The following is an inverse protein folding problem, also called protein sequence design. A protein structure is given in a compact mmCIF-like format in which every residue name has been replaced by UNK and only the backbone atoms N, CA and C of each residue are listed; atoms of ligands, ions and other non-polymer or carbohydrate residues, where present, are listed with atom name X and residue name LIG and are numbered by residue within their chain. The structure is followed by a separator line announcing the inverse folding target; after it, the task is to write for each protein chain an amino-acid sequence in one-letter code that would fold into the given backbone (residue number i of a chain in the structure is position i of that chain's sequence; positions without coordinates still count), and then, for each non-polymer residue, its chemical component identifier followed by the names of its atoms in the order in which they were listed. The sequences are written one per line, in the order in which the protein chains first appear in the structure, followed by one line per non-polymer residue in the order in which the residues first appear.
data_IF_554423762238
#
_entry.id   IF_554423762238
#
_cell.length_a   1.000
_cell.length_b   1.000
_cell.length_c   1.000
_cell.angle_alpha   90.00
_cell.angle_beta   90.00
_cell.angle_gamma   90.00
#
_symmetry.space_group_name_H-M   'P 1'
#
loop_
_entity.id
_entity.type
_entity.pdbx_description
1 polymer ?
#
# COMPACT_ATOMS: atom_id res chain seq x y z
N UNK A 1 -7.03 -6.59 13.30
CA UNK A 1 -7.44 -5.60 12.36
C UNK A 1 -5.78 -5.42 11.79
N UNK A 2 -5.64 -5.76 10.61
CA UNK A 2 -4.51 -5.15 10.02
C UNK A 2 -4.47 -3.83 10.18
N UNK A 3 -3.15 -2.57 10.58
CA UNK A 3 -2.65 -1.43 10.51
C UNK A 3 -2.60 -0.87 9.44
N UNK A 4 -4.00 -0.53 8.81
CA UNK A 4 -4.14 0.09 7.70
C UNK A 4 -3.74 1.38 7.29
N UNK A 5 -2.82 2.07 8.75
CA UNK A 5 -2.57 3.11 8.69
C UNK A 5 -1.22 3.07 7.89
N UNK A 6 -0.40 1.47 7.53
CA UNK A 6 0.88 1.20 6.80
C UNK A 6 0.37 0.53 5.27
N UNK A 7 -0.80 0.99 4.31
CA UNK A 7 -1.15 0.51 3.43
C UNK A 7 -0.31 0.41 2.71
N UNK A 8 0.54 -0.62 1.73
CA UNK A 8 1.68 -0.16 1.00
C UNK A 8 1.14 0.19 -0.70
N UNK A 9 1.46 0.92 -1.10
CA UNK A 9 0.50 1.99 -2.06
C UNK A 9 1.52 1.36 -3.58
N UNK A 10 0.81 0.55 -4.48
CA UNK A 10 1.22 -0.02 -5.63
C UNK A 10 1.57 1.62 -6.47
N UNK A 11 3.31 1.18 -6.90
CA UNK A 11 3.44 2.61 -7.93
C UNK A 11 2.70 2.64 -9.25
N UNK A 12 2.15 1.88 -9.79
CA UNK A 12 0.69 2.32 -10.18
C UNK A 12 -0.31 2.82 -10.05
N UNK A 13 -0.45 3.28 -8.67
CA UNK A 13 -1.73 3.70 -7.93
C UNK A 13 -0.77 5.19 -7.84
N UNK A 14 0.29 5.43 -7.55
CA UNK A 14 0.68 6.41 -7.37
C UNK A 14 1.23 7.51 -8.57
N UNK A 15 1.44 6.85 -9.92
CA UNK A 15 1.49 6.97 -11.01
C UNK A 15 -0.34 7.73 -11.38
N UNK A 16 -0.80 7.14 -11.32
CA UNK A 16 -2.48 7.54 -11.59
C UNK A 16 -2.55 8.76 -10.90
N UNK A 17 -2.24 9.14 -9.25
CA UNK A 17 -2.52 10.33 -8.34
C UNK A 17 -1.90 11.31 -8.92
N UNK A 18 -0.41 11.00 -8.97
CA UNK A 18 0.17 12.01 -10.27
C UNK A 18 -0.46 12.63 -11.36
N UNK A 19 -1.26 12.13 -12.44
CA UNK A 19 -1.69 12.17 -13.27
C UNK A 19 -3.42 12.62 -12.55
N UNK A 20 -3.77 12.45 -11.67
CA UNK A 20 -4.77 13.12 -10.83
C UNK A 20 -4.11 15.05 -10.84
N UNK A 21 -3.37 14.76 -10.25
CA UNK A 21 -2.87 16.06 -9.95
C UNK A 21 -2.55 17.58 -11.13
N UNK A 22 -1.76 16.59 -11.95
CA UNK A 22 -1.63 17.15 -13.46
C UNK A 22 -2.88 17.74 -13.89
N UNK A 23 -3.73 16.86 -14.18
CA UNK A 23 -5.50 17.09 -14.49
C UNK A 23 -5.92 18.09 -13.73
N UNK A 24 -5.65 18.05 -12.36
CA UNK A 24 -6.64 19.43 -11.76
C UNK A 24 -5.59 20.63 -12.26
N UNK A 25 -4.77 20.19 -11.76
CA UNK A 25 -3.87 21.94 -12.05
C UNK A 25 -3.95 22.67 -13.67
N UNK A 26 -4.16 21.95 -14.43
CA UNK A 26 -4.55 21.81 -16.04
C UNK A 26 -5.44 22.23 -16.29
N UNK A 27 -6.55 21.93 -15.38
CA UNK A 27 -8.54 22.24 -15.74
C UNK A 27 -8.68 23.40 -14.49
N UNK A 28 -7.89 23.81 -13.47
CA UNK A 28 -8.53 24.95 -12.44
C UNK A 28 -7.43 25.83 -13.22
N UNK A 29 -6.95 25.85 -14.15
CA UNK A 29 -5.65 26.80 -14.52
C UNK A 29 -4.98 27.52 -13.13
N UNK A 30 -3.98 26.65 -12.33
CA UNK A 30 -3.45 27.17 -11.33
C UNK A 30 -2.20 26.47 -11.71
N UNK A 31 -0.92 27.22 -10.96
CA UNK A 31 0.31 26.39 -11.06
C UNK A 31 0.79 25.05 -10.47
N UNK A 32 -0.19 24.95 -9.51
CA UNK A 32 -0.06 23.69 -9.05
C UNK A 32 -0.93 22.73 -8.26
N UNK A 33 -0.71 21.56 -8.35
CA UNK A 33 -1.69 20.53 -7.24
C UNK A 33 -1.21 19.33 -6.92
N UNK A 34 -1.17 19.46 -5.46
CA UNK A 34 -0.95 18.02 -4.66
C UNK A 34 -1.59 17.05 -4.33
N UNK A 35 -0.99 15.96 -3.72
CA UNK A 35 -1.55 15.00 -3.30
C UNK A 35 -0.90 14.86 -1.98
N UNK A 36 -0.98 14.67 -0.74
CA UNK A 36 -0.32 14.85 0.56
C UNK A 36 -1.18 13.97 1.46
N UNK A 37 0.34 13.19 1.94
CA UNK A 37 -0.10 12.31 3.44
C UNK A 37 0.39 13.80 4.40
N UNK A 38 -0.22 12.73 6.16
CA UNK A 38 1.01 13.21 7.03
C UNK A 38 1.27 11.31 7.48
N UNK A 39 2.68 11.90 7.77
CA UNK A 39 3.24 10.52 8.41
C UNK A 39 3.81 10.73 10.11
N UNK A 40 3.34 10.68 10.94
CA UNK A 40 3.57 11.20 12.34
C UNK A 40 3.86 13.07 12.07
N UNK A 41 5.22 13.46 12.53
CA UNK A 41 5.36 14.68 12.57
C UNK A 41 5.73 15.14 11.39
N UNK A 42 5.21 14.70 9.96
CA UNK A 42 5.88 15.35 8.45
C UNK A 42 4.72 15.32 7.30
N UNK A 43 4.36 15.66 6.32
CA UNK A 43 3.55 16.37 5.19
C UNK A 43 4.62 15.62 4.58
N UNK A 44 4.61 14.48 3.71
CA UNK A 44 5.04 14.34 2.55
C UNK A 44 4.17 13.76 0.93
N UNK A 45 4.90 14.75 0.39
CA UNK A 45 3.90 14.95 -1.59
C UNK A 45 4.34 13.78 -1.86
N UNK A 46 2.93 12.90 -2.40
CA UNK A 46 3.50 11.40 -2.92
C UNK A 46 2.53 11.64 -4.15
N UNK A 47 1.55 13.31 -4.68
CA UNK A 47 1.59 13.20 -5.99
C UNK A 47 2.06 14.60 -6.40
N UNK A 48 2.45 15.13 -7.16
CA UNK A 48 2.64 16.68 -7.22
C UNK A 48 2.58 16.98 -9.07
N UNK A 49 1.84 18.19 -9.08
CA UNK A 49 1.24 18.70 -10.98
C UNK A 49 2.86 19.05 -11.12
N UNK A 50 2.96 18.36 -12.54
CA UNK A 50 4.01 18.83 -13.22
C UNK A 50 3.57 20.88 -14.10
N UNK A 51 4.71 21.24 -14.30
CA UNK A 51 4.88 22.58 -14.52
C UNK A 51 5.73 23.55 -14.81
N UNK A 52 5.94 24.37 -15.28
CA UNK A 52 7.25 25.26 -15.72
C UNK A 52 7.92 25.44 -14.61
N UNK A 53 7.38 26.32 -13.54
CA UNK A 53 7.99 26.31 -12.77
C UNK A 53 8.06 25.18 -11.12
N UNK A 54 7.75 24.13 -11.60
CA UNK A 54 7.49 22.97 -10.41
C UNK A 54 7.91 23.32 -8.91
N UNK A 55 6.85 23.77 -7.95
CA UNK A 55 7.13 24.50 -7.11
C UNK A 55 6.72 23.07 -5.67
N UNK A 56 6.65 21.41 -6.24
CA UNK A 56 6.99 20.79 -5.58
C UNK A 56 7.43 19.71 -6.17
N UNK A 57 8.39 19.03 -5.04
CA UNK A 57 8.54 18.02 -5.63
C UNK A 57 7.71 16.71 -5.18
N UNK A 58 8.30 15.70 -6.06
CA UNK A 58 7.27 14.34 -5.46
C UNK A 58 8.68 13.83 -4.23
N UNK A 59 7.47 13.17 -2.99
CA UNK A 59 8.32 12.43 -1.96
C UNK A 59 8.79 14.29 -1.34
N UNK A 60 8.61 15.48 -1.92
CA UNK A 60 8.95 16.06 -0.44
C UNK A 60 8.56 16.10 0.60
N UNK A 61 9.27 15.77 1.79
CA UNK A 61 9.22 15.85 3.21
C UNK A 61 8.84 17.13 3.60
N UNK A 62 8.14 17.45 4.23
CA UNK A 62 7.94 18.67 5.14
C UNK A 62 8.02 18.36 6.45
N UNK A 63 9.04 18.69 7.35
CA UNK A 63 8.88 18.16 9.08
C UNK A 63 7.72 19.62 9.59
N UNK A 64 6.23 18.85 10.19
CA UNK A 64 5.52 20.09 10.80
C UNK A 64 5.89 20.32 12.32
N UNK A 65 6.20 21.68 12.55
CA UNK A 65 6.93 22.17 13.75
C UNK A 65 5.79 22.71 14.31
N UNK A 66 5.76 23.24 15.90
CA UNK A 66 4.36 23.68 16.31
C UNK A 66 4.76 25.26 15.95
N UNK A 67 3.36 26.11 16.01
CA UNK A 67 3.25 27.21 15.23
C UNK A 67 3.41 27.28 13.59
N UNK A 68 3.49 26.05 13.10
CA UNK A 68 3.55 25.99 11.61
C UNK A 68 2.23 26.16 11.31
N UNK A 69 1.95 27.20 10.17
CA UNK A 69 0.42 27.09 9.39
C UNK A 69 0.80 26.57 7.90
N UNK A 70 0.70 25.03 7.72
CA UNK A 70 0.54 24.75 6.61
C UNK A 70 -1.17 24.28 5.95
N UNK A 71 -1.46 24.84 4.65
CA UNK A 71 -2.56 24.34 4.41
C UNK A 71 -3.15 22.87 4.42
N UNK A 72 -2.56 22.30 3.65
CA UNK A 72 -2.83 20.58 3.50
C UNK A 72 -2.75 20.40 4.88
N UNK A 73 -2.02 20.64 6.20
CA UNK A 73 -1.89 20.00 7.37
C UNK A 73 -3.39 20.54 7.93
N UNK A 74 -4.07 21.33 7.96
CA UNK A 74 -5.08 22.25 7.86
C UNK A 74 -6.41 21.22 7.56
N UNK A 75 -6.12 20.95 6.38
CA UNK A 75 -7.53 20.19 6.15
C UNK A 75 -7.30 18.44 6.53
N UNK A 76 -6.16 18.09 6.32
CA UNK A 76 -6.06 17.03 7.26
C UNK A 76 -6.68 17.00 8.89
N UNK A 77 -5.67 17.71 9.39
CA UNK A 77 -6.04 17.84 11.06
C UNK A 77 -7.86 18.21 11.32
N UNK A 78 -8.43 18.70 10.05
CA UNK A 78 -9.86 19.29 10.49
C UNK A 78 -10.61 17.58 9.90
N UNK A 79 -10.36 17.51 8.84
CA UNK A 79 -11.10 16.46 8.32
C UNK A 79 -12.10 17.15 7.39
N UNK A 80 -11.94 18.42 7.18
CA UNK A 80 -12.82 19.32 6.41
C UNK A 80 -11.67 20.04 5.01
N UNK A 81 -12.65 20.04 3.77
CA UNK A 81 -12.27 21.20 2.88
C UNK A 81 -11.99 22.08 3.60
N UNK A 82 -10.87 23.13 3.26
CA UNK A 82 -10.97 24.16 3.22
C UNK A 82 -10.08 25.29 2.11
N UNK A 83 -10.76 26.04 2.13
CA UNK A 83 -10.99 27.20 1.27
C UNK A 83 -10.67 28.47 1.39
N UNK A 84 -8.69 29.02 0.77
CA UNK A 84 -7.95 30.51 1.16
C UNK A 84 -8.45 30.95 -0.12
N UNK A 85 -9.35 31.80 -0.31
CA UNK A 85 -9.59 32.16 -1.80
C UNK A 85 -8.12 33.81 -1.77
N UNK A 86 -7.94 34.48 -0.47
CA UNK A 86 -6.36 35.18 -0.44
C UNK A 86 -6.20 34.82 0.86
N UNK A 87 -5.10 34.84 1.07
CA UNK A 87 -4.50 34.45 1.86
C UNK A 87 -3.95 35.75 2.79
N UNK A 88 -3.56 36.67 1.86
CA UNK A 88 -3.60 38.35 2.19
C UNK A 88 -4.50 38.94 2.95
N UNK A 89 -5.66 38.60 3.13
CA UNK A 89 -6.71 39.19 3.71
C UNK A 89 -7.12 38.85 4.80
N UNK A 90 -6.42 37.10 5.20
CA UNK A 90 -6.57 35.97 6.32
C UNK A 90 -5.64 36.85 7.53
N UNK A 91 -6.40 37.10 8.44
CA UNK A 91 -5.64 37.34 9.74
C UNK A 91 -4.41 35.87 10.04
N UNK A 92 -5.10 34.44 9.80
CA UNK A 92 -4.69 33.40 9.51
C UNK A 92 -3.42 33.16 8.63
N UNK A 93 -4.27 33.50 7.96
CA UNK A 93 -3.01 32.28 6.52
C UNK A 93 -1.97 33.45 6.05
N UNK A 94 -2.15 35.15 6.12
CA UNK A 94 -1.35 35.75 5.70
C UNK A 94 0.53 35.55 5.71
N UNK A 95 0.74 34.87 6.66
CA UNK A 95 1.95 34.44 7.30
C UNK A 95 2.14 33.05 7.39
N UNK A 96 1.57 32.00 6.77
CA UNK A 96 1.38 31.05 6.74
C UNK A 96 2.50 30.64 5.44
N UNK A 97 3.24 29.57 6.00
CA UNK A 97 4.38 28.47 4.83
C UNK A 97 3.73 29.36 3.38
N UNK A 98 2.84 28.60 2.93
CA UNK A 98 2.53 28.78 1.85
C UNK A 98 2.08 30.48 1.34
N UNK A 99 1.57 31.50 2.15
CA UNK A 99 1.98 32.36 1.64
C UNK A 99 3.02 32.93 1.75
N UNK A 100 3.94 32.68 2.88
CA UNK A 100 5.62 33.19 2.41
C UNK A 100 6.12 32.78 1.52
N UNK A 101 5.49 31.60 0.65
CA UNK A 101 6.06 30.89 -0.86
C UNK A 101 5.48 31.35 -2.04
N UNK A 102 4.86 32.28 -1.85
CA UNK A 102 4.04 33.12 -3.04
C UNK A 102 2.69 32.59 -3.08
N UNK A 103 1.95 31.42 -2.23
CA UNK A 103 0.98 31.33 -2.44
C UNK A 103 -0.48 31.74 -1.46
N UNK A 104 -1.01 32.28 -3.05
CA UNK A 104 -2.23 33.56 -2.16
C UNK A 104 -3.40 32.89 -2.20
N UNK A 105 -3.72 31.98 -2.90
CA UNK A 105 -5.16 31.18 -2.95
C UNK A 105 -4.79 29.59 -2.66
N UNK A 106 -5.77 29.12 -2.29
CA UNK A 106 -5.57 27.71 -1.56
C UNK A 106 -6.92 26.60 -2.07
N UNK A 107 -7.22 25.71 -2.77
CA UNK A 107 -8.31 24.93 -1.73
C UNK A 107 -7.59 23.52 -1.89
N UNK A 108 -8.26 23.16 -0.71
CA UNK A 108 -7.82 21.36 -0.19
C UNK A 108 -9.17 20.67 0.07
N UNK A 109 -9.56 19.87 0.03
CA UNK A 109 -10.09 18.71 -0.15
C UNK A 109 -9.59 17.37 0.43
N UNK A 110 -10.26 16.68 1.51
CA UNK A 110 -9.72 15.69 2.41
C UNK A 110 -9.78 14.10 1.67
N UNK A 111 -8.95 13.43 1.99
CA UNK A 111 -8.56 12.21 1.00
C UNK A 111 -9.04 11.01 2.57
N UNK A 112 -10.14 10.03 2.29
CA UNK A 112 -10.77 9.17 3.57
C UNK A 112 -9.98 7.96 3.12
N UNK A 113 -9.81 7.14 3.81
CA UNK A 113 -9.34 5.79 4.15
C UNK A 113 -10.61 4.91 4.14
N UNK A 114 -10.70 3.86 4.07
CA UNK A 114 -12.01 2.75 3.76
C UNK A 114 -12.69 2.78 4.91
N UNK A 115 -11.89 2.74 6.53
CA UNK A 115 -12.33 2.69 8.08
C UNK A 115 -12.83 4.03 8.18
N UNK A 116 -13.12 5.65 7.80
CA UNK A 116 -13.11 6.65 7.93
C UNK A 116 -12.15 7.40 7.89
N UNK A 117 -11.05 6.77 8.80
CA UNK A 117 -10.10 7.89 8.99
C UNK A 117 -9.22 8.72 7.72
N UNK A 118 -8.21 9.88 7.99
CA UNK A 118 -8.14 10.61 7.19
C UNK A 118 -7.08 10.04 6.68
N UNK A 119 -7.11 10.15 4.98
CA UNK A 119 -5.42 9.26 4.36
C UNK A 119 -4.51 10.47 4.55
N UNK A 120 -5.08 11.70 3.38
CA UNK A 120 -4.44 12.80 3.59
C UNK A 120 -5.29 14.16 2.76
N UNK A 121 -4.48 14.80 2.04
CA UNK A 121 -5.88 16.14 0.98
C UNK A 121 -4.83 15.83 -0.49
N UNK A 122 -5.95 16.17 -1.27
CA UNK A 122 -5.86 16.86 -2.53
C UNK A 122 -5.75 18.40 -2.51
N UNK A 123 -5.10 19.14 -3.17
CA UNK A 123 -4.47 20.80 -2.91
C UNK A 123 -4.05 20.90 -4.27
N UNK A 124 -4.77 22.52 -4.35
CA UNK A 124 -4.63 22.97 -5.45
C UNK A 124 -4.13 24.84 -4.60
N UNK A 125 -3.10 25.14 -5.24
CA UNK A 125 -2.48 26.61 -5.17
C UNK A 125 -2.32 27.49 -6.32
N UNK A 126 -2.46 28.72 -6.30
CA UNK A 126 -2.53 29.64 -6.46
C UNK A 126 -1.49 31.04 -6.22
N UNK A 127 -0.81 31.72 -7.20
CA UNK A 127 -0.18 32.73 -6.50
C UNK A 127 -1.12 34.11 -7.16
N UNK A 128 -2.66 34.26 -7.22
CA UNK A 128 -3.42 35.14 -7.36
C UNK A 128 -4.53 34.96 -6.48
N UNK A 129 -5.16 35.97 -6.32
CA UNK A 129 -5.92 35.38 -5.50
C UNK A 129 -7.63 34.63 -6.18
N UNK A 130 -8.05 33.69 -5.71
CA UNK A 130 -8.83 32.36 -6.63
C UNK A 130 -9.98 32.02 -5.96
N UNK A 131 -11.45 32.19 -5.85
CA UNK A 131 -12.24 31.78 -5.21
C UNK A 131 -12.61 29.62 -5.21
N UNK A 132 -11.70 29.45 -6.30
CA UNK A 132 -12.06 28.07 -6.59
C UNK A 132 -14.05 28.02 -6.88
N UNK A 133 -14.06 27.69 -8.28
CA UNK A 133 -15.44 28.07 -8.56
C UNK A 133 -16.02 26.44 -8.22
N UNK A 134 -17.29 26.73 -8.10
CA UNK A 134 -18.13 25.38 -7.86
C UNK A 134 -17.68 24.05 -8.29
N UNK A 135 -17.79 23.92 -9.98
CA UNK A 135 -16.83 23.07 -11.16
C UNK A 135 -15.84 22.54 -10.45
N UNK A 136 -14.84 23.29 -9.58
CA UNK A 136 -13.18 22.89 -9.63
C UNK A 136 -13.65 22.31 -8.17
N UNK A 137 -14.20 22.96 -6.90
CA UNK A 137 -14.32 22.22 -5.83
C UNK A 137 -14.83 21.08 -6.03
N UNK A 138 -16.20 20.53 -7.26
CA UNK A 138 -17.21 19.37 -7.21
C UNK A 138 -15.93 18.44 -8.08
N UNK A 139 -14.92 19.19 -8.87
CA UNK A 139 -14.14 17.88 -9.96
C UNK A 139 -12.87 17.26 -8.69
N UNK A 140 -12.37 18.36 -7.60
CA UNK A 140 -11.51 17.82 -6.67
C UNK A 140 -12.37 16.84 -5.15
N UNK A 141 -13.86 16.87 -5.10
CA UNK A 141 -14.59 15.99 -4.48
C UNK A 141 -14.43 14.58 -5.41
N UNK A 142 -14.69 14.19 -6.32
CA UNK A 142 -14.77 13.68 -7.52
C UNK A 142 -13.49 12.66 -7.34
N UNK A 143 -11.83 13.84 -7.20
CA UNK A 143 -11.05 12.97 -7.63
C UNK A 143 -10.67 12.62 -6.61
N UNK A 144 -11.12 12.96 -5.53
CA UNK A 144 -10.61 12.38 -3.98
C UNK A 144 -11.53 10.62 -3.82
N UNK A 145 -12.59 11.16 -4.28
CA UNK A 145 -13.37 9.56 -4.38
C UNK A 145 -12.82 8.64 -4.96
N UNK A 146 -12.49 8.99 -6.37
CA UNK A 146 -11.41 8.26 -6.73
C UNK A 146 -10.46 7.25 -6.51
N UNK A 147 -9.40 8.40 -5.15
CA UNK A 147 -9.02 7.87 -4.32
C UNK A 147 -8.85 7.26 -3.32
N UNK A 148 -10.37 7.84 -2.80
CA UNK A 148 -11.24 6.72 -1.72
C UNK A 148 -11.09 5.52 -2.04
N UNK A 149 -11.17 5.35 -3.61
CA UNK A 149 -12.14 4.00 -4.15
C UNK A 149 -10.55 3.04 -3.95
N UNK A 150 -9.40 3.75 -5.11
CA UNK A 150 -8.63 2.79 -4.89
C UNK A 150 -7.94 2.51 -3.83
N UNK A 151 -7.88 3.18 -2.55
CA UNK A 151 -7.42 2.83 -1.28
C UNK A 151 -8.35 1.65 -0.94
N UNK A 152 -9.38 1.63 -1.25
CA UNK A 152 -10.41 0.96 -0.82
C UNK A 152 -10.04 -0.91 -1.60
N UNK A 153 -9.74 -0.82 -2.70
CA UNK A 153 -9.26 -1.61 -3.42
C UNK A 153 -8.13 -2.27 -2.86
N UNK A 154 -6.77 -1.40 -2.71
CA UNK A 154 -5.70 -1.84 -2.30
C UNK A 154 -5.85 -2.72 -1.06
N UNK A 155 -6.79 -1.83 -0.26
CA UNK A 155 -6.60 -2.86 0.90
C UNK A 155 -7.24 -4.25 1.15
N UNK A 156 -8.64 -4.16 0.48
CA UNK A 156 -8.75 -5.16 -0.20
C UNK A 156 -8.49 -6.76 -0.53
N UNK A 157 -7.46 -5.92 -1.21
CA UNK A 157 -6.40 -7.42 -2.27
C UNK A 157 -5.30 -7.75 -1.31
N UNK A 158 -4.93 -6.39 -0.40
CA UNK A 158 -3.74 -6.75 0.63
C UNK A 158 -4.17 -7.86 1.38
N UNK A 159 -5.48 -7.88 2.41
CA UNK A 159 -6.60 -8.48 2.99
C UNK A 159 -6.51 -10.33 2.32
N UNK A 160 -7.09 -10.03 1.02
CA UNK A 160 -6.87 -11.13 0.45
C UNK A 160 -5.64 -12.08 -0.08
N UNK A 161 -4.31 -11.12 -0.29
CA UNK A 161 -2.94 -11.89 -0.28
C UNK A 161 -3.14 -12.26 1.14
N UNK A 162 -2.81 -11.77 2.68
CA UNK A 162 -2.93 -12.51 3.54
C UNK A 162 -3.37 -13.60 3.98
N UNK A 163 -4.79 -13.53 3.66
CA UNK A 163 -5.71 -14.70 3.61
C UNK A 163 -5.34 -15.84 2.79
N UNK A 164 -5.41 -15.60 1.36
CA UNK A 164 -4.44 -16.49 0.89
C UNK A 164 -3.29 -17.44 1.42
N UNK A 165 -2.06 -16.38 1.86
CA UNK A 165 -0.97 -17.25 2.59
C UNK A 165 -1.43 -17.59 4.17
N UNK A 166 -2.32 -17.85 4.85
CA UNK A 166 -2.63 -18.21 5.75
C UNK A 166 -3.83 -20.00 5.82
N UNK A 167 -4.02 -19.70 4.60
CA UNK A 167 -4.86 -20.58 3.60
C UNK A 167 -3.70 -21.59 3.50
N UNK A 168 -2.53 -21.28 2.24
CA UNK A 168 -1.64 -21.91 2.08
C UNK A 168 -0.45 -22.64 3.54
N UNK A 169 -0.77 -21.94 4.32
CA UNK A 169 0.34 -22.50 5.50
C UNK A 169 -0.36 -23.45 6.32
N UNK A 170 -1.95 -23.35 6.31
CA UNK A 170 -2.87 -24.49 6.94
C UNK A 170 -2.78 -25.87 5.99
N UNK A 171 -2.93 -25.53 4.63
CA UNK A 171 -2.75 -26.60 3.66
C UNK A 171 -1.51 -27.18 3.93
N UNK A 172 -0.30 -26.37 4.01
CA UNK A 172 1.10 -27.14 4.10
C UNK A 172 1.55 -28.32 5.21
N UNK A 173 0.38 -27.92 6.01
CA UNK A 173 0.50 -28.87 7.62
C UNK A 173 -0.19 -30.14 7.21
N UNK A 174 0.89 -31.40 7.25
CA UNK A 174 0.45 -32.71 6.77
C UNK A 174 0.18 -33.11 8.12
N UNK A 175 -1.00 -33.69 8.22
CA UNK A 175 -0.96 -34.25 9.66
C UNK A 175 -0.89 -35.83 9.63
N UNK A 176 0.52 -35.94 10.39
CA UNK A 176 0.92 -37.29 10.13
C UNK A 176 1.24 -38.35 11.23
N UNK A 177 0.73 -39.94 12.09
CA UNK A 177 0.63 -40.46 12.58
C UNK A 177 1.79 -40.16 13.51
N UNK A 178 2.18 -39.84 14.60
CA UNK A 178 3.51 -39.49 15.25
C UNK A 178 4.01 -40.84 15.33
N UNK A 179 2.74 -42.33 15.65
CA UNK A 179 3.63 -43.56 15.50
C UNK A 179 4.20 -44.03 14.39
N UNK A 180 3.06 -44.34 13.61
CA UNK A 180 3.59 -44.88 12.49
C UNK A 180 3.62 -44.33 11.22
N UNK A 181 3.65 -43.10 11.13
CA UNK A 181 4.26 -41.98 9.93
C UNK A 181 2.85 -42.10 8.67
N UNK A 182 1.93 -42.65 8.81
CA UNK A 182 0.95 -42.44 7.86
C UNK A 182 0.63 -41.13 7.87
N UNK A 183 0.16 -40.62 6.32
CA UNK A 183 -0.91 -39.08 6.62
C UNK A 183 -1.99 -39.55 6.41
N UNK A 184 -3.04 -38.53 7.28
CA UNK A 184 -4.10 -38.69 7.22
C UNK A 184 -4.52 -37.60 5.73
N UNK A 185 -5.67 -38.01 5.21
CA UNK A 185 -5.70 -37.33 3.97
C UNK A 185 -7.26 -36.03 4.53
N UNK A 186 -7.99 -35.58 3.18
CA UNK A 186 -9.16 -34.69 3.66
C UNK A 186 -10.51 -34.98 3.85
N UNK A 187 -10.29 -37.13 3.59
CA UNK A 187 -11.44 -37.67 3.62
C UNK A 187 -11.62 -38.44 5.26
N UNK A 188 -10.44 -38.03 5.79
CA UNK A 188 -9.75 -39.05 7.44
C UNK A 188 -9.78 -39.96 7.36
N UNK A 189 -8.76 -40.35 5.99
CA UNK A 189 -8.30 -42.20 6.15
C UNK A 189 -6.25 -41.58 6.23
N UNK A 190 -6.53 -43.13 6.85
CA UNK A 190 -4.67 -42.95 6.83
C UNK A 190 -3.96 -44.14 5.87
N UNK A 191 -3.20 -43.15 4.96
CA UNK A 191 -2.24 -43.89 3.88
C UNK A 191 -0.69 -43.32 3.89
N UNK A 192 -0.26 -44.25 3.52
CA UNK A 192 1.23 -44.01 3.50
C UNK A 192 1.76 -42.78 2.89
N UNK A 193 3.17 -42.42 3.08
CA UNK A 193 3.22 -40.59 2.98
C UNK A 193 3.67 -40.71 1.26
N UNK A 194 3.81 -41.72 0.27
CA UNK A 194 4.42 -41.74 -0.74
C UNK A 194 3.06 -41.99 -1.61
N UNK A 195 1.97 -42.47 -1.24
CA UNK A 195 0.54 -42.49 -2.04
C UNK A 195 -0.04 -41.11 -1.69
N UNK A 196 0.21 -40.21 -0.72
CA UNK A 196 -0.19 -38.96 -0.27
C UNK A 196 0.34 -38.26 -1.45
N UNK A 197 1.86 -38.10 -1.71
CA UNK A 197 2.84 -37.08 -2.15
C UNK A 197 2.21 -37.34 -3.29
N UNK A 198 2.42 -38.64 -3.99
CA UNK A 198 1.53 -38.62 -5.17
C UNK A 198 0.71 -38.21 -5.71
N UNK A 199 -0.45 -38.27 -4.99
CA UNK A 199 -1.67 -37.43 -5.31
C UNK A 199 -1.64 -36.28 -5.01
N UNK A 200 -1.01 -35.53 -4.23
CA UNK A 200 -1.24 -34.31 -3.76
C UNK A 200 -0.02 -33.26 -4.38
N UNK A 201 0.95 -33.87 -5.30
CA UNK A 201 2.10 -33.47 -5.64
C UNK A 201 2.73 -33.47 -7.58
N UNK A 202 3.73 -33.24 -7.98
CA UNK A 202 4.25 -33.49 -9.01
C UNK A 202 5.05 -34.60 -8.98
N UNK A 203 5.31 -35.34 -7.51
CA UNK A 203 6.38 -35.83 -6.89
C UNK A 203 6.10 -37.46 -7.86
N UNK A 204 7.14 -38.07 -7.87
CA UNK A 204 7.36 -39.62 -8.27
C UNK A 204 7.78 -40.51 -7.55
N UNK A 205 7.92 -41.75 -6.95
CA UNK A 205 8.79 -42.02 -6.24
C UNK A 205 9.54 -43.81 -6.91
N UNK A 206 10.90 -43.33 -7.08
CA UNK A 206 11.64 -44.44 -7.22
C UNK A 206 12.21 -45.80 -6.15
N UNK A 207 11.93 -46.23 -6.15
CA UNK A 207 12.55 -47.72 -4.54
C UNK A 207 14.37 -47.75 -5.25
N UNK A 208 14.84 -47.39 -4.41
CA UNK A 208 16.42 -47.57 -3.65
C UNK A 208 16.45 -47.89 -2.36
N UNK A 209 18.01 -48.16 -2.11
CA UNK A 209 18.39 -48.38 -0.67
C UNK A 209 19.68 -47.52 -0.73
N UNK A 210 19.76 -47.14 0.36
CA UNK A 210 20.13 -46.00 0.83
C UNK A 210 22.31 -47.17 1.26
N UNK A 211 23.03 -46.60 1.50
CA UNK A 211 24.36 -47.09 1.73
C UNK A 211 24.02 -47.88 3.12
N UNK A 212 23.24 -46.86 4.15
CA UNK A 212 23.10 -48.06 5.70
C UNK A 212 22.36 -49.22 5.10
N UNK A 213 20.84 -49.32 4.58
CA UNK A 213 20.22 -50.34 4.47
C UNK A 213 20.83 -51.29 3.38
N UNK A 214 21.61 -51.05 2.52
CA UNK A 214 21.96 -51.69 1.65
C UNK A 214 23.22 -52.71 2.48
N UNK A 215 23.82 -52.18 3.18
CA UNK A 215 24.63 -52.94 4.43
C UNK A 215 24.28 -53.52 5.76
N UNK A 216 23.04 -52.67 5.74
CA UNK A 216 22.06 -54.24 6.99
C UNK A 216 21.69 -54.81 6.36
N UNK A 217 20.95 -54.91 5.20
CA UNK A 217 20.38 -56.19 4.41
C UNK A 217 21.67 -57.17 3.96
N UNK A 218 22.47 -56.72 3.30
CA UNK A 218 23.11 -57.52 2.66
C UNK A 218 25.17 -57.50 2.82
N UNK A 219 25.76 -56.91 3.80
CA UNK A 219 26.90 -56.90 4.90
C UNK A 219 27.72 -57.66 5.35
N UNK A 220 26.43 -58.56 5.23
CA UNK A 220 26.80 -59.96 6.05
C UNK A 220 26.71 -60.94 4.75
N UNK A 221 26.39 -60.79 3.70
CA UNK A 221 26.45 -61.62 2.79
C UNK A 221 28.00 -61.56 1.97
N UNK A 222 28.28 -63.56 1.73
CA UNK A 222 29.52 -63.27 1.15
C UNK A 222 29.35 -62.71 -0.35
N UNK A 223 28.66 -62.31 -0.80
CA UNK A 223 29.16 -61.74 -2.58
C UNK A 223 28.48 -60.47 -2.31
N UNK A 224 28.45 -59.59 -1.19
CA UNK A 224 28.00 -58.64 -0.91
C UNK A 224 29.74 -57.29 -0.53
N UNK A 225 30.20 -57.06 -1.86
CA UNK A 225 31.16 -55.99 -1.54
C UNK A 225 31.07 -54.93 -1.46
N UNK A 226 31.30 -54.05 -0.49
CA UNK A 226 31.62 -52.48 -0.48
C UNK A 226 32.01 -52.30 -1.43
N UNK A 227 31.26 -50.92 -2.16
CA UNK A 227 31.98 -49.98 -3.25
C UNK A 227 33.68 -49.46 -2.98
N UNK A 228 33.98 -49.92 -2.96
CA UNK A 228 35.91 -49.26 -2.90
C UNK A 228 35.47 -47.16 -2.75
N UNK A 229 35.36 -46.83 -1.68
CA UNK A 229 35.10 -45.43 -1.83
C UNK A 229 36.32 -44.60 -2.60
#
# INVERSE_FOLDING_TARGET
MADIRKLRIPEIALLRWRSIADLLAQVANVPAATINIIEEDTLRVIGASTGPDKPFAESEVVKIRPGMRLYCSAVIQAREKLIVPDATKSDFWKDSEGARAGFIAYAGVPVMQPDGDIFGSICLFDRKPNNFEGPTLRLMEEFADIINGHLSLIAKNTQLEETLKEVRTLQGLIPICANCKKIRDDKGFWQKVEVYLEGHSNARFTHGLCEDCIQKLYGHEKWFKEKDK
#
